data_IF_556596177676
#
_entry.id   IF_556596177676
#
_cell.length_a   1.000
_cell.length_b   1.000
_cell.length_c   1.000
_cell.angle_alpha   90.00
_cell.angle_beta   90.00
_cell.angle_gamma   90.00
#
_symmetry.space_group_name_H-M   'P 1'
#
loop_
_entity.id
_entity.type
_entity.pdbx_description
1 polymer ?
#
# COMPACT_ATOMS: atom_id res chain seq x y z
N UNK A 1 -54.73 -9.55 44.82
CA UNK A 1 -53.03 -9.03 44.66
C UNK A 1 -52.80 -8.72 43.10
N UNK A 2 -52.59 -7.27 43.40
CA UNK A 2 -52.43 -6.17 42.13
C UNK A 2 -50.96 -5.81 41.90
N UNK A 3 -50.34 -6.51 40.93
CA UNK A 3 -49.24 -5.89 40.38
C UNK A 3 -48.87 -4.74 39.85
N UNK A 4 -48.22 -3.55 39.97
CA UNK A 4 -48.11 -2.57 39.63
C UNK A 4 -46.94 -2.16 38.65
N UNK A 5 -46.84 -2.44 37.08
CA UNK A 5 -46.05 -2.18 36.38
C UNK A 5 -45.45 -0.76 36.30
N UNK A 6 -44.49 -1.09 36.70
CA UNK A 6 -43.54 0.52 36.92
C UNK A 6 -42.92 0.60 35.38
N UNK A 7 -43.05 1.42 34.10
CA UNK A 7 -42.83 1.83 33.03
C UNK A 7 -41.49 2.74 33.70
N UNK A 8 -40.57 1.94 33.13
CA UNK A 8 -39.42 2.64 33.30
C UNK A 8 -38.50 3.86 31.54
N UNK A 9 -38.81 4.78 31.50
CA UNK A 9 -38.66 5.89 30.28
C UNK A 9 -36.99 5.36 30.16
N UNK A 10 -36.79 5.00 29.07
CA UNK A 10 -35.22 4.73 28.86
C UNK A 10 -35.27 5.48 27.65
N UNK A 11 -34.31 6.66 27.95
CA UNK A 11 -34.05 7.84 27.38
C UNK A 11 -33.27 7.40 26.18
N UNK A 12 -33.24 6.77 25.26
CA UNK A 12 -32.27 6.47 23.88
C UNK A 12 -31.72 8.02 23.65
N UNK A 13 -30.92 8.75 24.12
CA UNK A 13 -30.45 9.72 22.89
C UNK A 13 -30.55 9.17 21.55
N UNK A 14 -31.08 9.65 21.01
CA UNK A 14 -30.56 9.46 19.14
C UNK A 14 -28.88 10.02 19.08
N UNK A 15 -28.15 8.70 18.99
CA UNK A 15 -27.09 9.38 18.54
C UNK A 15 -27.24 8.93 17.27
N UNK A 16 -26.41 10.59 16.75
CA UNK A 16 -26.48 10.43 14.93
C UNK A 16 -25.84 9.79 14.53
N UNK A 17 -26.90 8.27 14.15
CA UNK A 17 -25.77 7.64 13.18
C UNK A 17 -25.60 7.87 12.03
N UNK A 18 -24.46 8.89 11.42
CA UNK A 18 -23.90 9.70 10.35
C UNK A 18 -24.18 8.37 9.44
N UNK A 19 -24.86 8.34 8.58
CA UNK A 19 -25.18 7.55 7.37
C UNK A 19 -23.92 7.53 6.85
N UNK A 20 -22.99 6.93 6.44
CA UNK A 20 -21.74 6.58 6.49
C UNK A 20 -20.98 6.35 5.45
N UNK A 21 -21.87 5.78 4.28
CA UNK A 21 -21.61 4.83 3.17
C UNK A 21 -20.85 5.87 1.76
N UNK A 22 -20.74 6.62 1.92
CA UNK A 22 -19.92 7.68 0.65
C UNK A 22 -18.69 9.05 0.77
N UNK A 23 -18.70 9.13 2.12
CA UNK A 23 -17.77 10.44 2.01
C UNK A 23 -16.34 10.37 1.61
N UNK A 24 -15.73 8.74 2.32
CA UNK A 24 -14.05 8.83 1.78
C UNK A 24 -13.91 8.19 0.38
N UNK A 25 -13.51 8.54 -0.26
CA UNK A 25 -12.68 8.11 -1.33
C UNK A 25 -11.31 8.41 -2.12
N UNK A 26 -10.85 7.28 -2.55
CA UNK A 26 -9.50 6.67 -2.11
C UNK A 26 -9.16 6.76 -4.15
N UNK A 27 -7.93 7.85 -3.85
CA UNK A 27 -7.13 8.00 -5.83
C UNK A 27 -6.24 7.31 -5.37
N UNK A 28 -5.59 6.86 -6.26
CA UNK A 28 -4.42 6.24 -6.73
C UNK A 28 -3.42 6.27 -7.94
N UNK A 29 -2.24 6.72 -8.43
CA UNK A 29 -2.10 6.10 -9.51
C UNK A 29 -0.87 4.63 -9.89
N UNK A 30 -1.25 4.50 -11.13
CA UNK A 30 -0.74 3.35 -11.74
C UNK A 30 -0.99 3.23 -13.05
N UNK A 31 0.06 3.07 -13.40
CA UNK A 31 -0.05 3.00 -14.74
C UNK A 31 0.37 1.16 -15.66
N UNK A 32 0.64 0.46 -14.77
CA UNK A 32 0.90 -0.90 -15.04
C UNK A 32 0.06 -1.76 -13.37
N UNK A 33 -0.20 -3.06 -14.01
CA UNK A 33 -0.80 -3.77 -12.98
C UNK A 33 0.55 -4.29 -12.62
N UNK A 34 1.06 -4.05 -11.45
CA UNK A 34 2.72 -4.59 -10.76
C UNK A 34 2.27 -5.59 -9.64
N UNK A 35 3.30 -6.46 -8.97
CA UNK A 35 3.08 -6.84 -7.61
C UNK A 35 2.83 -5.68 -6.90
N UNK A 36 3.27 -4.92 -6.58
CA UNK A 36 3.08 -3.82 -5.84
C UNK A 36 1.90 -2.85 -5.80
N UNK A 37 1.14 -2.71 -7.01
CA UNK A 37 0.23 -2.07 -7.06
C UNK A 37 -0.70 -3.28 -6.74
N UNK A 38 -1.08 -4.29 -7.20
CA UNK A 38 -1.98 -5.70 -6.63
C UNK A 38 -1.79 -5.39 -5.15
N UNK A 39 -0.75 -5.50 -4.34
CA UNK A 39 -0.75 -5.47 -3.34
C UNK A 39 -1.64 -4.39 -2.52
N UNK A 40 -1.06 -3.13 -3.40
CA UNK A 40 -2.04 -1.61 -2.43
C UNK A 40 -3.65 -1.83 -2.73
N UNK A 41 -3.80 -2.71 -3.65
CA UNK A 41 -5.40 -2.47 -4.12
C UNK A 41 -5.96 -4.17 -3.74
N UNK A 42 -5.50 -4.80 -3.44
CA UNK A 42 -5.78 -6.30 -2.12
C UNK A 42 -5.92 -5.40 -0.83
N UNK A 43 -5.43 -4.48 -0.38
CA UNK A 43 -5.57 -3.96 0.77
C UNK A 43 -6.84 -3.14 0.93
N UNK A 44 -6.78 -1.88 0.01
CA UNK A 44 -8.46 -1.40 -0.27
C UNK A 44 -9.39 -2.03 -0.48
N UNK A 45 -9.75 -3.33 -1.63
CA UNK A 45 -10.75 -3.96 -1.54
C UNK A 45 -10.44 -5.16 0.29
N UNK A 46 -9.65 -5.59 0.77
CA UNK A 46 -9.63 -6.17 2.10
C UNK A 46 -10.52 -5.16 2.96
N UNK A 47 -10.59 -3.80 3.28
CA UNK A 47 -11.00 -2.67 4.02
C UNK A 47 -12.48 -2.42 3.30
N UNK A 48 -12.71 -3.03 2.41
CA UNK A 48 -14.17 -2.23 1.59
C UNK A 48 -13.62 -0.51 1.25
N UNK A 49 -12.87 0.02 1.18
CA UNK A 49 -12.56 1.54 0.84
C UNK A 49 -12.96 1.27 -0.72
N UNK A 50 -13.90 2.59 -1.23
CA UNK A 50 -13.96 3.34 -2.34
C UNK A 50 -12.84 3.81 -3.11
N UNK A 51 -12.30 3.52 -4.29
CA UNK A 51 -11.09 3.92 -4.77
C UNK A 51 -11.06 3.94 -6.25
N UNK A 52 -10.14 4.57 -7.11
CA UNK A 52 -9.88 5.00 -8.38
C UNK A 52 -8.63 4.68 -8.69
N UNK A 53 -8.19 3.99 -9.89
CA UNK A 53 -7.01 3.81 -10.02
C UNK A 53 -6.55 4.76 -11.53
N UNK A 54 -5.97 6.07 -11.36
CA UNK A 54 -5.77 6.53 -12.47
C UNK A 54 -4.43 6.11 -13.66
N UNK A 55 -5.08 6.65 -14.60
CA UNK A 55 -3.92 6.47 -15.13
C UNK A 55 -3.37 4.85 -16.00
N UNK A 56 -4.14 3.81 -15.37
CA UNK A 56 -3.58 2.54 -15.82
C UNK A 56 -3.76 2.23 -17.35
N UNK A 57 -3.21 1.12 -17.49
CA UNK A 57 -2.67 1.44 -19.28
C UNK A 57 -2.67 2.77 -20.09
N UNK A 58 -1.66 3.41 -19.64
CA UNK A 58 -1.02 4.56 -20.09
C UNK A 58 0.26 4.67 -19.66
N UNK A 59 1.27 5.21 -21.09
CA UNK A 59 2.15 5.63 -20.51
C UNK A 59 2.78 6.45 -19.76
N UNK A 60 3.79 6.02 -18.82
CA UNK A 60 4.46 6.88 -17.54
C UNK A 60 4.89 8.33 -18.36
N UNK A 61 4.82 9.21 -18.29
CA UNK A 61 5.52 10.37 -18.61
C UNK A 61 6.21 11.02 -17.39
N UNK A 62 5.96 10.83 -15.97
CA UNK A 62 6.40 11.19 -14.52
C UNK A 62 8.12 11.24 -14.29
N UNK A 63 8.58 10.72 -15.37
CA UNK A 63 9.95 10.89 -14.92
C UNK A 63 10.90 9.98 -14.54
N UNK A 64 12.19 9.49 -14.47
CA UNK A 64 12.59 8.46 -13.74
C UNK A 64 12.62 8.22 -11.96
N UNK A 65 11.39 8.02 -11.38
CA UNK A 65 11.48 8.12 -9.54
C UNK A 65 11.80 7.73 -9.22
N UNK A 66 12.36 6.69 -9.49
CA UNK A 66 13.39 5.81 -9.11
C UNK A 66 14.40 6.31 -8.06
N UNK A 67 15.27 6.75 -9.19
CA UNK A 67 16.00 7.22 -9.56
C UNK A 67 16.63 9.06 -9.19
N UNK A 68 15.44 9.75 -9.84
CA UNK A 68 15.16 11.34 -9.58
C UNK A 68 14.17 11.88 -8.92
N UNK A 69 14.15 13.36 -9.14
CA UNK A 69 12.80 13.64 -9.00
C UNK A 69 11.85 13.67 -10.32
N UNK A 70 10.60 13.86 -10.18
CA UNK A 70 9.32 13.84 -11.00
C UNK A 70 8.09 13.26 -10.55
N UNK A 71 6.89 13.01 -11.10
CA UNK A 71 6.02 12.62 -10.49
C UNK A 71 4.69 13.65 -10.86
N UNK A 72 5.04 14.28 -11.35
CA UNK A 72 4.29 15.41 -11.57
C UNK A 72 2.91 15.18 -12.37
N UNK A 73 3.02 13.92 -13.19
CA UNK A 73 1.74 13.69 -13.95
C UNK A 73 0.85 12.63 -12.92
N UNK A 74 1.06 12.88 -11.68
CA UNK A 74 0.08 11.98 -10.68
C UNK A 74 -0.28 12.99 -10.19
N UNK A 75 -0.31 14.50 -9.71
CA UNK A 75 -0.88 16.02 -9.58
C UNK A 75 -1.83 16.03 -10.69
N UNK A 76 -1.13 16.07 -12.10
CA UNK A 76 -2.45 16.16 -12.68
C UNK A 76 -3.30 15.32 -13.31
N UNK A 77 -3.35 13.59 -13.38
CA UNK A 77 -4.27 12.92 -13.26
C UNK A 77 -5.20 13.00 -11.87
N UNK A 78 -4.65 13.48 -10.81
CA UNK A 78 -5.43 13.82 -9.40
C UNK A 78 -6.12 14.99 -10.24
N UNK A 79 -5.74 15.83 -10.70
CA UNK A 79 -6.58 17.30 -10.73
C UNK A 79 -7.33 17.14 -11.65
N UNK A 80 -6.95 16.37 -12.72
CA UNK A 80 -8.28 15.75 -13.77
C UNK A 80 -9.53 15.25 -13.03
N UNK A 81 -9.39 14.16 -12.57
CA UNK A 81 -10.48 13.27 -11.55
C UNK A 81 -11.16 14.13 -10.67
N UNK A 82 -10.07 15.20 -9.88
CA UNK A 82 -10.88 15.74 -8.73
C UNK A 82 -12.20 17.33 -9.34
N UNK A 83 -12.16 17.14 -10.74
CA UNK A 83 -13.00 18.44 -11.14
C UNK A 83 -14.51 18.46 -10.96
N UNK A 84 -14.61 16.66 -10.65
CA UNK A 84 -16.38 16.51 -10.24
C UNK A 84 -16.75 16.81 -9.08
N UNK A 85 -15.50 16.82 -8.11
CA UNK A 85 -15.55 16.96 -6.72
C UNK A 85 -15.68 18.30 -6.32
N UNK A 86 -14.94 19.61 -7.07
CA UNK A 86 -14.55 20.50 -7.06
C UNK A 86 -15.40 21.34 -5.55
N UNK A 87 -16.61 21.21 -5.77
CA UNK A 87 -17.69 22.15 -5.32
C UNK A 87 -18.22 21.26 -4.24
N UNK A 88 -18.14 19.52 -3.95
CA UNK A 88 -18.29 18.78 -3.16
C UNK A 88 -17.75 19.38 -1.43
N UNK A 89 -18.12 19.85 -0.69
CA UNK A 89 -18.40 20.07 0.73
C UNK A 89 -17.86 18.57 1.28
N UNK A 90 -18.71 17.31 1.14
CA UNK A 90 -18.96 16.54 1.94
C UNK A 90 -17.39 15.46 1.34
N UNK A 91 -17.38 15.66 0.84
CA UNK A 91 -16.26 14.52 -0.51
C UNK A 91 -14.80 14.61 0.45
N UNK A 92 -14.52 13.57 1.18
CA UNK A 92 -12.93 13.43 1.34
C UNK A 92 -12.59 12.26 0.71
N UNK A 93 -11.38 12.96 0.19
CA UNK A 93 -10.09 12.76 -0.66
C UNK A 93 -9.60 11.89 -0.07
N UNK A 94 -8.69 10.58 0.07
CA UNK A 94 -7.39 10.35 0.13
C UNK A 94 -6.38 9.45 -0.95
N UNK A 95 -5.45 10.37 -0.79
CA UNK A 95 -4.69 9.98 -2.22
C UNK A 95 -3.48 9.26 -1.62
N UNK A 96 -2.70 8.18 -2.55
CA UNK A 96 -2.18 6.98 -2.14
C UNK A 96 -0.88 7.11 -3.34
N UNK A 97 0.13 6.34 -2.65
CA UNK A 97 1.08 6.48 -4.07
C UNK A 97 0.35 4.78 -4.44
N UNK A 98 0.31 4.29 -5.69
CA UNK A 98 0.10 2.45 -6.35
C UNK A 98 0.99 1.68 -5.91
N UNK A 99 2.44 1.67 -6.13
CA UNK A 99 2.97 0.15 -5.82
C UNK A 99 3.79 -0.02 -4.23
N UNK A 100 3.48 1.22 -3.60
CA UNK A 100 4.03 0.73 -2.17
C UNK A 100 3.84 1.51 -1.23
N UNK A 101 2.15 1.62 -1.05
CA UNK A 101 1.53 1.56 0.08
C UNK A 101 0.52 0.34 0.08
N UNK A 102 0.65 0.62 1.62
CA UNK A 102 -0.14 -0.78 2.11
C UNK A 102 -1.21 -0.18 3.10
N UNK A 103 -2.79 0.02 2.84
CA UNK A 103 -3.51 0.65 4.26
C UNK A 103 -4.08 -1.02 4.42
N UNK A 104 -4.23 -0.39 6.03
CA UNK A 104 -4.61 -1.24 7.34
C UNK A 104 -5.93 -0.92 8.04
N UNK A 105 -6.93 -0.05 7.00
CA UNK A 105 -8.46 0.16 8.36
C UNK A 105 -9.38 -0.03 7.47
N UNK A 106 -10.69 0.40 7.56
CA UNK A 106 -11.63 0.51 7.04
C UNK A 106 -12.16 2.04 7.06
N UNK A 107 -12.70 2.76 6.13
CA UNK A 107 -13.06 4.41 6.16
C UNK A 107 -13.71 5.24 7.49
N UNK A 108 -14.31 4.56 8.29
CA UNK A 108 -14.41 4.70 9.87
C UNK A 108 -13.64 5.18 10.52
N UNK A 109 -12.39 4.43 10.82
CA UNK A 109 -10.70 4.13 11.39
C UNK A 109 -10.30 5.59 10.76
N UNK A 110 -10.50 5.95 9.65
CA UNK A 110 -9.45 6.62 8.86
C UNK A 110 -10.31 7.83 8.97
N UNK A 111 -11.33 7.66 8.68
CA UNK A 111 -12.00 9.33 8.80
C UNK A 111 -12.16 9.60 10.33
N UNK A 112 -12.35 8.76 11.36
CA UNK A 112 -11.94 9.04 12.69
C UNK A 112 -10.88 10.01 13.00
N UNK A 113 -9.96 9.36 12.31
CA UNK A 113 -8.36 10.12 13.10
C UNK A 113 -8.10 11.67 11.85
N UNK A 114 -8.31 11.47 10.95
CA UNK A 114 -8.72 12.41 9.64
C UNK A 114 -9.37 13.80 10.99
N UNK A 115 -10.64 13.89 11.46
CA UNK A 115 -11.22 14.56 12.03
C UNK A 115 -10.69 14.87 13.13
N UNK A 116 -10.06 13.89 13.67
CA UNK A 116 -9.15 14.35 15.41
C UNK A 116 -7.99 14.81 14.74
N UNK A 117 -7.30 15.23 13.85
CA UNK A 117 -6.54 16.38 13.00
C UNK A 117 -6.68 17.50 13.45
N UNK A 118 -8.50 17.67 13.38
CA UNK A 118 -8.66 19.14 12.26
C UNK A 118 -8.01 20.17 11.62
N UNK A 119 -7.88 19.21 10.74
CA UNK A 119 -6.97 19.89 9.52
C UNK A 119 -8.00 19.66 8.14
N UNK A 120 -7.92 20.77 7.21
CA UNK A 120 -8.70 20.81 6.16
C UNK A 120 -7.77 19.64 5.05
N UNK A 121 -6.38 19.67 5.08
CA UNK A 121 -5.82 18.76 4.63
C UNK A 121 -4.62 18.17 5.26
N UNK A 122 -4.60 16.98 5.66
CA UNK A 122 -3.84 16.48 6.21
C UNK A 122 -2.25 15.65 5.08
N UNK A 123 -1.25 16.04 5.08
CA UNK A 123 0.20 15.99 4.16
C UNK A 123 0.62 14.54 5.32
N UNK A 124 1.05 13.60 4.57
CA UNK A 124 2.10 12.39 5.65
C UNK A 124 3.29 13.31 5.26
N UNK A 125 4.37 13.07 6.93
CA UNK A 125 4.98 13.75 7.30
C UNK A 125 6.39 13.02 7.00
N UNK A 126 7.67 12.80 6.84
CA UNK A 126 8.91 12.60 7.01
C UNK A 126 9.96 12.90 7.43
N UNK A 127 11.03 12.45 7.79
CA UNK A 127 12.22 13.00 8.57
C UNK A 127 13.45 13.52 7.36
N UNK A 128 13.20 13.77 6.29
CA UNK A 128 14.00 14.45 5.11
C UNK A 128 13.08 15.09 4.76
N UNK A 129 14.04 16.50 3.85
CA UNK A 129 13.27 17.98 3.77
C UNK A 129 13.86 17.51 1.92
N UNK A 130 13.06 16.75 1.22
CA UNK A 130 13.64 16.22 -0.35
C UNK A 130 12.58 16.41 -1.14
N UNK A 131 12.72 17.18 -2.53
CA UNK A 131 14.07 17.15 -2.76
C UNK A 131 14.63 18.25 -2.51
N UNK A 132 14.34 19.95 -2.31
CA UNK A 132 15.30 20.84 -2.01
C UNK A 132 15.65 21.27 -0.23
N UNK A 133 16.52 20.55 -0.01
CA UNK A 133 17.45 20.77 1.40
C UNK A 133 16.75 21.92 2.03
N UNK A 134 17.37 22.89 1.27
CA UNK A 134 17.00 24.58 1.56
C UNK A 134 16.01 25.25 2.17
N UNK A 135 15.07 24.27 2.00
CA UNK A 135 13.60 24.62 2.80
C UNK A 135 13.67 24.32 3.66
N UNK A 136 14.18 23.29 4.53
CA UNK A 136 13.93 22.97 5.55
C UNK A 136 14.16 24.24 6.40
N UNK A 137 14.78 25.13 6.15
CA UNK A 137 14.69 26.70 7.36
C UNK A 137 12.99 27.22 7.40
N UNK A 138 12.19 26.50 6.25
CA UNK A 138 11.09 27.81 6.18
C UNK A 138 10.05 26.90 6.70
N UNK A 139 9.77 25.22 6.86
CA UNK A 139 9.33 24.52 7.78
C UNK A 139 8.78 24.71 8.97
N UNK A 140 7.78 25.00 9.80
CA UNK A 140 7.47 25.70 11.02
C UNK A 140 7.97 24.25 11.49
N UNK A 141 8.25 24.79 12.97
CA UNK A 141 8.98 24.12 13.68
C UNK A 141 7.93 22.94 14.58
N UNK A 142 8.05 21.72 14.68
CA UNK A 142 7.41 20.66 15.07
C UNK A 142 8.24 20.42 16.87
N UNK A 143 7.03 20.03 17.38
CA UNK A 143 7.30 20.32 19.45
C UNK A 143 8.12 18.58 19.23
N UNK A 144 7.14 17.96 18.59
CA UNK A 144 7.28 16.23 18.49
C UNK A 144 7.24 15.62 17.07
N UNK A 145 7.66 14.83 16.42
CA UNK A 145 7.46 14.03 15.11
C UNK A 145 8.22 14.51 13.92
N UNK A 146 8.01 14.15 12.85
CA UNK A 146 8.40 14.32 11.84
C UNK A 146 8.03 15.32 11.08
N UNK A 147 9.02 16.52 10.35
CA UNK A 147 8.85 17.83 10.55
C UNK A 147 8.24 18.05 8.79
N UNK A 148 8.88 17.53 8.22
CA UNK A 148 8.73 17.46 6.43
C UNK A 148 7.60 16.93 5.34
N UNK A 149 7.47 17.30 4.31
CA UNK A 149 6.17 16.75 4.09
C UNK A 149 6.68 15.09 2.86
N UNK A 150 5.95 14.49 3.21
CA UNK A 150 5.58 13.53 1.54
C UNK A 150 4.23 14.03 1.32
N UNK A 151 4.54 13.87 0.04
CA UNK A 151 3.23 13.61 -1.35
C UNK A 151 2.72 12.28 -1.19
N UNK A 152 3.71 10.99 -1.24
CA UNK A 152 2.94 9.79 -1.47
C UNK A 152 1.68 9.53 -0.54
N UNK A 153 1.31 10.15 0.31
CA UNK A 153 -0.09 10.16 0.70
C UNK A 153 -0.53 11.49 1.53
N UNK A 154 -1.92 11.42 1.19
CA UNK A 154 -2.70 12.43 2.03
C UNK A 154 -4.13 12.81 2.16
N UNK A 155 -4.25 13.23 3.13
CA UNK A 155 -5.97 13.31 2.93
C UNK A 155 -6.82 14.71 3.24
N UNK A 156 -7.99 14.79 2.59
CA UNK A 156 -8.70 16.18 2.60
C UNK A 156 -9.82 15.87 2.26
N UNK A 157 -10.59 17.80 2.52
CA UNK A 157 -11.77 17.72 1.42
C UNK A 157 -11.43 18.39 0.13
N UNK A 158 -12.53 17.32 -0.49
CA UNK A 158 -11.96 17.59 -1.93
C UNK A 158 -12.01 19.21 -2.46
N UNK A 159 -12.52 19.83 -2.07
CA UNK A 159 -12.68 21.50 -2.32
C UNK A 159 -11.21 21.95 -2.48
N UNK A 160 -10.90 21.51 -1.24
CA UNK A 160 -9.22 22.18 -0.64
C UNK A 160 -8.08 21.68 -1.30
N UNK A 161 -8.58 20.06 -1.54
CA UNK A 161 -7.52 19.54 -2.34
C UNK A 161 -7.38 19.98 -3.67
N UNK A 162 -8.71 20.25 -4.30
CA UNK A 162 -9.08 20.92 -5.14
C UNK A 162 -7.82 21.80 -5.98
N UNK A 163 -8.44 22.89 -4.78
CA UNK A 163 -7.90 24.16 -5.14
C UNK A 163 -5.93 24.15 -4.65
N UNK A 164 -5.57 23.61 -3.91
CA UNK A 164 -4.23 23.28 -4.01
C UNK A 164 -3.37 22.18 -5.07
N UNK A 165 -4.08 21.57 -5.70
CA UNK A 165 -3.73 21.06 -6.95
C UNK A 165 -3.71 21.89 -7.72
N UNK A 166 -4.62 22.88 -7.82
CA UNK A 166 -5.02 23.66 -9.15
C UNK A 166 -4.02 25.20 -8.77
N UNK A 167 -3.47 25.56 -7.76
CA UNK A 167 -2.78 26.65 -7.94
C UNK A 167 -1.75 27.39 -8.16
N UNK A 168 -0.88 25.99 -8.67
CA UNK A 168 0.21 26.37 -9.75
C UNK A 168 0.18 25.32 -10.53
N UNK A 169 0.89 26.17 -12.21
CA UNK A 169 1.31 24.72 -13.25
C UNK A 169 2.02 23.71 -13.05
N UNK A 170 2.20 22.79 -13.46
CA UNK A 170 3.05 21.56 -13.36
C UNK A 170 3.51 20.63 -14.61
N UNK A 171 4.47 20.22 -14.73
CA UNK A 171 4.36 19.44 -16.14
C UNK A 171 4.37 18.15 -15.27
N UNK A 172 4.58 17.17 -16.80
CA UNK A 172 4.41 15.68 -16.36
C UNK A 172 5.64 15.32 -15.55
N UNK A 173 6.69 15.53 -15.69
CA UNK A 173 8.01 15.36 -15.63
C UNK A 173 8.60 16.53 -14.40
N UNK A 174 7.85 17.22 -13.31
CA UNK A 174 8.28 17.59 -12.31
C UNK A 174 7.79 17.39 -11.61
N UNK A 175 8.52 17.64 -10.14
CA UNK A 175 8.56 17.07 -8.69
C UNK A 175 7.48 17.28 -7.74
N UNK A 176 6.44 16.16 -7.90
CA UNK A 176 5.68 16.35 -7.14
C UNK A 176 5.65 16.98 -5.84
N UNK A 177 6.76 16.08 -4.80
CA UNK A 177 6.85 16.28 -3.65
C UNK A 177 7.26 17.52 -3.56
N UNK A 178 8.40 18.80 -4.27
CA UNK A 178 8.89 19.89 -4.07
C UNK A 178 7.16 20.71 -4.74
N UNK A 179 6.17 20.36 -5.51
CA UNK A 179 5.19 21.21 -5.95
C UNK A 179 4.19 21.25 -4.43
N UNK A 180 3.67 20.10 -3.82
CA UNK A 180 3.14 19.87 -2.02
C UNK A 180 4.53 21.15 -1.40
N UNK A 181 5.20 20.89 -1.17
CA UNK A 181 5.97 21.85 -0.60
C UNK A 181 6.31 22.84 -0.63
N UNK A 182 6.16 23.49 -1.88
CA UNK A 182 5.56 25.31 -2.12
C UNK A 182 4.86 25.97 -1.76
N UNK A 183 3.88 24.93 -1.91
CA UNK A 183 2.22 24.94 -1.29
C UNK A 183 2.09 25.02 0.12
N UNK A 184 2.80 24.60 1.22
CA UNK A 184 2.42 24.37 2.16
C UNK A 184 3.42 25.04 3.19
N UNK A 185 4.65 25.61 2.48
CA UNK A 185 5.30 26.53 2.72
C UNK A 185 5.01 27.76 2.62
N UNK A 186 4.04 28.32 1.69
CA UNK A 186 3.57 29.43 1.74
C UNK A 186 2.10 29.46 2.83
N UNK A 187 2.60 30.53 4.36
CA UNK A 187 2.24 30.76 5.26
C UNK A 187 0.45 30.92 5.01
N UNK A 188 0.12 31.72 3.66
CA UNK A 188 -1.60 32.54 3.26
C UNK A 188 -2.32 31.02 2.93
N UNK A 189 -1.36 30.21 2.17
CA UNK A 189 -2.79 28.74 1.65
C UNK A 189 -2.83 27.86 2.63
N UNK A 190 -1.41 27.86 3.59
CA UNK A 190 -1.35 27.12 4.89
C UNK A 190 -2.57 27.14 5.48
N UNK A 191 -2.59 28.02 6.02
CA UNK A 191 -3.71 29.34 6.97
C UNK A 191 -4.86 28.77 6.35
N UNK A 192 -5.26 29.67 5.53
CA UNK A 192 -6.53 29.22 4.42
C UNK A 192 -6.80 28.04 4.33
N UNK A 193 -6.56 27.01 3.94
CA UNK A 193 -6.43 25.36 3.73
C UNK A 193 -6.37 24.65 5.01
N UNK A 194 -5.94 25.63 5.94
CA UNK A 194 -5.76 24.51 7.14
C UNK A 194 -4.72 23.27 7.43
N UNK A 195 -3.60 23.60 6.24
CA UNK A 195 -2.66 22.22 5.71
C UNK A 195 -1.65 21.99 6.94
N UNK A 196 -1.76 20.65 7.69
CA UNK A 196 -1.21 19.84 8.39
C UNK A 196 -0.22 18.72 7.97
N UNK A 197 0.73 18.67 8.64
CA UNK A 197 1.16 17.30 8.35
C UNK A 197 1.44 16.69 9.51
N UNK A 198 1.06 15.04 9.67
CA UNK A 198 1.04 14.02 10.47
C UNK A 198 2.35 13.57 10.81
N UNK A 199 2.83 14.49 11.71
CA UNK A 199 4.28 14.39 12.14
C UNK A 199 4.33 13.49 13.45
N UNK A 200 3.43 12.65 13.95
CA UNK A 200 3.38 11.72 14.76
C UNK A 200 3.02 10.30 14.36
N UNK A 201 2.95 10.26 12.97
CA UNK A 201 2.40 9.22 12.07
C UNK A 201 1.22 8.67 12.16
N UNK A 202 -0.04 9.52 13.03
CA UNK A 202 -1.00 8.95 13.62
C UNK A 202 -2.24 8.14 12.76
N UNK A 203 -1.98 8.72 11.36
CA UNK A 203 -2.58 7.70 10.04
C UNK A 203 -1.47 7.33 9.30
N UNK A 204 -0.64 8.34 9.10
CA UNK A 204 0.47 7.64 7.48
C UNK A 204 2.16 7.75 8.43
N UNK A 205 2.03 6.46 8.02
CA UNK A 205 3.60 6.05 7.98
C UNK A 205 4.76 6.14 6.90
N UNK A 206 5.34 7.15 6.78
CA UNK A 206 6.63 6.48 5.97
C UNK A 206 7.61 6.46 6.47
N UNK A 207 8.15 5.04 5.85
CA UNK A 207 9.25 3.97 6.25
C UNK A 207 10.56 4.70 5.69
N UNK A 208 10.95 5.51 5.34
CA UNK A 208 11.97 5.93 4.64
C UNK A 208 12.75 6.46 6.03
N UNK A 209 14.22 6.49 6.97
CA UNK A 209 14.43 7.02 7.98
C UNK A 209 13.57 6.52 8.86
N UNK A 210 12.45 5.82 8.89
CA UNK A 210 11.86 5.38 10.02
C UNK A 210 11.26 3.70 10.51
N UNK A 211 12.33 3.07 9.59
CA UNK A 211 11.79 1.68 9.80
C UNK A 211 12.25 0.98 10.94
N UNK A 212 13.31 1.87 11.86
CA UNK A 212 13.41 1.18 13.62
C UNK A 212 12.78 1.58 14.12
N UNK A 213 11.62 2.71 13.55
CA UNK A 213 10.47 3.56 15.02
C UNK A 213 9.29 2.65 14.83
N UNK A 214 9.19 1.46 13.65
CA UNK A 214 7.91 0.70 13.49
C UNK A 214 8.34 -0.94 14.01
N UNK A 215 7.19 -1.47 14.69
CA UNK A 215 7.63 -3.33 14.56
C UNK A 215 5.94 -3.49 14.44
N UNK A 216 6.14 -4.53 13.72
CA UNK A 216 4.29 -5.69 14.02
C UNK A 216 3.56 -5.63 15.21
N UNK A 217 2.09 -5.55 15.60
CA UNK A 217 1.64 -5.89 17.04
C UNK A 217 0.57 -6.58 16.60
N UNK A 218 0.58 -7.58 17.12
CA UNK A 218 0.10 -9.03 16.60
C UNK A 218 -0.86 -9.28 18.63
N UNK A 219 -1.30 -7.98 19.11
CA UNK A 219 -2.11 -7.81 20.59
C UNK A 219 -3.41 -8.59 19.62
N UNK A 220 -4.55 -9.28 20.22
CA UNK A 220 -5.70 -9.40 19.97
C UNK A 220 -6.36 -7.89 19.46
N UNK A 221 -7.29 -8.08 18.38
CA UNK A 221 -7.93 -6.79 18.15
C UNK A 221 -9.45 -6.71 18.29
N UNK A 222 -10.42 -6.55 18.31
CA UNK A 222 -11.63 -6.46 18.07
C UNK A 222 -12.26 -6.42 17.08
N UNK A 223 -11.01 -5.80 15.92
CA UNK A 223 -11.31 -5.74 14.72
C UNK A 223 -10.98 -7.01 13.39
N UNK A 224 -11.48 -7.94 13.05
CA UNK A 224 -10.93 -9.56 12.17
C UNK A 224 -9.56 -8.86 11.65
N UNK A 225 -9.98 -8.19 10.60
CA UNK A 225 -8.89 -8.10 9.85
C UNK A 225 -7.79 -7.27 10.03
N UNK A 226 -7.64 -6.78 11.12
CA UNK A 226 -7.00 -6.21 11.83
C UNK A 226 -6.07 -7.02 12.98
N UNK A 227 -5.92 -7.95 12.93
CA UNK A 227 -5.51 -8.67 13.85
C UNK A 227 -3.82 -8.47 14.04
N UNK A 228 -3.51 -7.98 12.98
CA UNK A 228 -1.64 -7.72 12.80
C UNK A 228 -1.92 -6.54 12.26
N UNK A 229 -0.87 -5.27 13.04
CA UNK A 229 -1.15 -3.59 13.01
C UNK A 229 0.31 -3.27 13.36
N UNK A 230 0.63 -2.16 12.52
CA UNK A 230 1.98 -1.91 12.96
C UNK A 230 1.94 -0.59 14.26
N UNK A 231 2.20 -0.59 14.95
CA UNK A 231 2.71 0.30 16.24
C UNK A 231 4.00 0.80 15.98
N UNK A 232 4.15 2.41 15.74
CA UNK A 232 5.14 2.95 16.24
C UNK A 232 5.44 3.96 17.09
N UNK A 233 7.01 2.67 17.57
CA UNK A 233 7.04 2.58 18.98
C UNK A 233 7.43 4.41 19.43
N UNK A 234 7.96 4.99 18.67
CA UNK A 234 8.41 6.16 18.58
C UNK A 234 7.96 7.50 19.05
N UNK A 235 6.64 7.17 18.91
CA UNK A 235 5.12 8.05 19.54
C UNK A 235 3.90 7.63 19.78
N UNK A 236 4.10 6.07 19.92
CA UNK A 236 2.96 5.65 20.54
C UNK A 236 1.75 5.59 19.78
N UNK A 237 1.83 5.50 18.23
CA UNK A 237 0.52 5.63 17.66
C UNK A 237 0.55 4.22 16.68
N UNK A 238 -0.27 4.14 15.99
CA UNK A 238 -0.61 2.75 15.10
C UNK A 238 -1.18 2.69 13.65
N UNK A 239 -0.55 3.67 13.13
CA UNK A 239 -0.37 4.00 11.52
C UNK A 239 -1.41 2.96 10.73
N UNK A 240 -2.35 3.47 10.00
CA UNK A 240 -3.12 2.80 9.08
C UNK A 240 -2.72 2.95 7.73
N UNK A 241 -2.23 3.69 6.98
CA UNK A 241 -1.54 3.87 5.71
C UNK A 241 -0.13 3.95 5.74
N UNK A 242 0.47 2.64 5.57
CA UNK A 242 2.35 2.51 5.68
C UNK A 242 2.82 2.63 4.00
N UNK A 243 3.96 3.74 3.94
CA UNK A 243 4.10 3.99 2.73
C UNK A 243 5.74 3.23 2.82
N UNK A 244 6.36 2.73 1.54
CA UNK A 244 7.37 2.29 1.73
C UNK A 244 8.56 3.24 0.74
N UNK A 245 8.19 4.72 0.67
CA UNK A 245 8.74 5.61 0.55
C UNK A 245 10.21 5.18 0.07
N UNK A 246 10.98 5.60 -1.02
CA UNK A 246 12.65 5.71 -1.24
C UNK A 246 13.14 4.36 -0.89
N UNK A 247 14.50 4.53 0.04
CA UNK A 247 14.76 3.06 -0.04
C UNK A 247 14.09 1.59 0.80
N UNK A 248 12.96 1.87 1.19
CA UNK A 248 12.25 0.84 2.12
C UNK A 248 11.51 -0.25 1.95
N UNK A 249 11.27 0.02 0.20
CA UNK A 249 10.35 -1.33 -0.25
C UNK A 249 10.70 -2.81 -0.01
N UNK A 250 11.69 -2.90 0.56
CA UNK A 250 12.36 -4.41 0.80
C UNK A 250 11.64 -4.36 2.16
N UNK A 251 11.47 -3.72 3.21
CA UNK A 251 11.08 -3.31 4.58
C UNK A 251 9.28 -3.70 4.26
N UNK A 252 8.62 -2.76 3.75
CA UNK A 252 7.30 -2.32 3.08
C UNK A 252 6.88 -3.99 2.86
N UNK A 253 7.72 -4.85 2.20
CA UNK A 253 8.06 -5.99 1.63
C UNK A 253 7.81 -7.25 2.79
N UNK A 254 8.61 -7.13 3.85
CA UNK A 254 8.42 -7.91 4.94
C UNK A 254 7.19 -6.98 6.07
N UNK A 255 7.08 -6.26 6.01
CA UNK A 255 5.84 -5.96 6.60
C UNK A 255 4.55 -6.05 5.66
N UNK A 256 4.66 -6.46 4.64
CA UNK A 256 3.36 -6.48 3.63
C UNK A 256 2.86 -8.01 3.46
N UNK A 257 3.55 -8.83 3.74
CA UNK A 257 3.55 -10.38 4.57
C UNK A 257 2.13 -10.68 5.78
N UNK A 258 2.06 -9.60 6.14
CA UNK A 258 1.19 -9.51 7.58
C UNK A 258 0.13 -8.06 7.57
N UNK A 259 0.45 -7.15 7.09
CA UNK A 259 -0.09 -6.11 7.36
C UNK A 259 -0.98 -5.89 5.67
N UNK A 260 -2.36 -6.02 6.28
CA UNK A 260 -3.50 -5.68 5.02
C UNK A 260 -4.03 -6.69 4.97
N UNK A 261 -3.96 -7.94 6.23
CA UNK A 261 -5.07 -9.00 6.25
C UNK A 261 -4.22 -9.90 5.29
N UNK A 262 -3.06 -10.04 4.98
CA UNK A 262 -2.34 -10.89 4.45
C UNK A 262 -2.15 -12.23 5.08
N UNK A 263 -1.47 -12.17 6.23
CA UNK A 263 -1.37 -13.11 7.62
C UNK A 263 -2.21 -12.96 8.46
N UNK A 264 -2.60 -13.73 9.13
CA UNK A 264 -3.05 -13.00 10.16
C UNK A 264 -3.98 -14.38 11.83
N UNK A 265 -3.18 -14.29 12.58
CA UNK A 265 -3.29 -15.59 13.71
C UNK A 265 -4.32 -16.34 13.93
N UNK A 266 -5.95 -15.87 13.22
CA UNK A 266 -6.86 -16.36 13.74
C UNK A 266 -7.36 -17.51 11.79
N UNK A 267 -6.69 -16.93 10.86
CA UNK A 267 -6.82 -17.20 9.42
C UNK A 267 -5.57 -18.33 9.04
N UNK A 268 -4.60 -17.81 9.32
CA UNK A 268 -3.02 -18.02 8.54
C UNK A 268 -2.89 -17.42 7.41
N UNK A 269 -2.16 -17.47 6.66
CA UNK A 269 -1.82 -17.19 5.03
C UNK A 269 -3.32 -16.68 4.58
N UNK A 270 -3.99 -15.95 4.65
CA UNK A 270 -5.84 -15.04 4.00
C UNK A 270 -5.09 -15.09 2.24
N UNK A 271 -4.17 -14.42 2.29
CA UNK A 271 -3.81 -14.43 0.46
C UNK A 271 -3.35 -15.07 -0.04
N UNK A 272 -3.33 -16.63 0.46
CA UNK A 272 -2.55 -17.86 -0.35
C UNK A 272 -3.69 -18.78 -0.77
N UNK A 273 -4.85 -18.38 -0.15
CA UNK A 273 -5.95 -18.60 -1.08
C UNK A 273 -6.81 -17.30 -1.99
N UNK A 274 -5.95 -16.60 -2.53
CA UNK A 274 -7.11 -15.84 -3.80
C UNK A 274 -6.34 -16.11 -4.82
N UNK A 275 -6.74 -15.83 -6.11
CA UNK A 275 -6.12 -16.04 -7.28
C UNK A 275 -5.55 -17.46 -7.41
N UNK A 276 -6.57 -18.67 -7.11
CA UNK A 276 -5.65 -20.40 -7.14
C UNK A 276 -6.44 -20.51 -8.22
N UNK A 277 -5.04 -20.70 -9.07
CA UNK A 277 -5.76 -22.18 -10.58
C UNK A 277 -6.34 -23.15 -9.52
N UNK A 278 -7.47 -23.60 -10.33
CA UNK A 278 -8.39 -24.71 -10.35
C UNK A 278 -7.71 -25.66 -11.22
N UNK A 279 -7.21 -26.70 -10.82
CA UNK A 279 -6.82 -27.45 -11.89
C UNK A 279 -7.71 -28.48 -12.09
N UNK A 280 -8.43 -29.11 -13.51
CA UNK A 280 -9.42 -29.92 -13.41
C UNK A 280 -8.80 -31.22 -13.50
N UNK A 281 -8.96 -32.23 -13.26
CA UNK A 281 -7.75 -33.38 -13.35
C UNK A 281 -9.43 -34.45 -14.35
N UNK A 282 -10.54 -33.98 -14.62
CA UNK A 282 -11.32 -34.43 -15.40
C UNK A 282 -10.74 -34.38 -16.93
N UNK A 283 -10.06 -33.21 -17.32
CA UNK A 283 -9.43 -32.35 -18.74
C UNK A 283 -8.09 -32.50 -18.54
N UNK A 284 -6.87 -32.73 -18.96
CA UNK A 284 -5.69 -32.91 -18.88
C UNK A 284 -5.67 -31.39 -19.92
N UNK A 285 -5.93 -31.25 -20.72
CA UNK A 285 -5.67 -29.82 -21.94
C UNK A 285 -5.97 -28.99 -20.94
N UNK A 286 -6.73 -28.60 -19.41
CA UNK A 286 -6.72 -27.49 -18.50
C UNK A 286 -6.04 -26.95 -18.14
N UNK A 287 -5.13 -28.21 -17.81
CA UNK A 287 -3.73 -28.21 -17.37
C UNK A 287 -2.98 -27.07 -17.92
N UNK A 288 -2.03 -26.27 -17.29
CA UNK A 288 -1.46 -25.23 -17.95
C UNK A 288 -0.31 -25.77 -18.38
N UNK A 289 0.56 -25.25 -19.71
CA UNK A 289 1.74 -26.18 -20.39
C UNK A 289 3.16 -25.65 -19.50
N UNK A 290 3.58 -26.52 -18.99
CA UNK A 290 4.96 -26.11 -18.18
C UNK A 290 5.96 -26.76 -18.45
N UNK A 291 7.17 -25.95 -18.12
CA UNK A 291 8.76 -26.19 -18.49
C UNK A 291 9.60 -26.79 -17.60
N UNK A 292 9.17 -27.79 -17.27
CA UNK A 292 10.73 -27.88 -16.44
C UNK A 292 12.01 -28.46 -16.76
N UNK A 293 12.39 -26.83 -16.10
CA UNK A 293 14.04 -26.84 -16.78
C UNK A 293 15.17 -27.64 -15.46
N UNK A 294 16.05 -28.55 -15.68
CA UNK A 294 16.81 -29.41 -14.97
C UNK A 294 18.09 -29.37 -15.28
N UNK A 295 18.42 -28.82 -14.45
CA UNK A 295 20.06 -27.98 -14.20
C UNK A 295 21.26 -29.53 -13.44
N UNK A 296 22.08 -29.69 -14.16
CA UNK A 296 22.99 -30.43 -13.60
C UNK A 296 24.43 -30.04 -13.85
N UNK A 297 25.02 -28.88 -12.93
CA UNK A 297 26.26 -28.36 -13.08
C UNK A 297 27.13 -28.77 -12.86
N UNK A 298 26.91 -30.32 -11.78
CA UNK A 298 28.55 -30.83 -10.95
C UNK A 298 27.69 -32.31 -10.96
N UNK A 299 29.32 -33.27 -10.85
CA UNK A 299 28.99 -34.63 -9.95
C UNK A 299 27.62 -34.83 -9.19
N UNK A 300 26.46 -34.93 -9.70
CA UNK A 300 25.39 -34.90 -8.61
C UNK A 300 25.19 -36.26 -8.15
N UNK A 301 25.48 -36.94 -7.34
CA UNK A 301 24.77 -38.67 -7.08
C UNK A 301 23.15 -38.41 -7.20
N UNK A 302 23.20 -40.01 -7.18
CA UNK A 302 22.06 -40.41 -6.94
C UNK A 302 20.69 -39.54 -8.51
N UNK A 303 21.53 -39.63 -9.80
CA UNK A 303 20.73 -38.84 -10.37
C UNK A 303 19.42 -39.16 -11.38
N UNK A 304 19.73 -40.88 -11.41
CA UNK A 304 18.59 -41.81 -12.07
C UNK A 304 17.34 -41.96 -10.75
N UNK A 305 17.96 -41.65 -9.51
CA UNK A 305 16.94 -41.07 -8.46
C UNK A 305 15.84 -39.72 -8.87
N UNK A 306 16.82 -38.67 -8.89
CA UNK A 306 16.36 -37.66 -9.56
C UNK A 306 15.02 -37.59 -10.90
N UNK A 307 15.63 -38.16 -11.94
CA UNK A 307 14.75 -38.77 -12.97
C UNK A 307 13.87 -39.47 -12.37
N UNK A 308 14.12 -40.13 -11.88
CA UNK A 308 12.68 -41.45 -11.39
C UNK A 308 11.71 -40.40 -10.76
N UNK A 309 11.97 -39.27 -9.99
CA UNK A 309 11.12 -38.08 -8.85
C UNK A 309 10.29 -37.06 -10.29
N UNK A 310 11.47 -37.38 -11.32
CA UNK A 310 10.72 -35.93 -12.14
C UNK A 310 9.20 -37.09 -12.57
N UNK A 311 9.36 -38.13 -13.30
CA UNK A 311 8.77 -38.95 -13.67
C UNK A 311 7.69 -39.53 -13.05
N UNK A 312 7.22 -39.66 -11.40
CA UNK A 312 6.24 -39.47 -10.63
C UNK A 312 5.74 -38.14 -10.28
N UNK A 313 6.31 -36.95 -10.69
CA UNK A 313 5.54 -35.65 -10.68
C UNK A 313 3.86 -36.01 -10.82
N UNK A 314 3.07 -35.80 -10.36
CA UNK A 314 1.39 -35.65 -10.25
C UNK A 314 1.06 -34.29 -11.44
N UNK A 315 1.61 -34.62 -12.41
CA UNK A 315 0.88 -33.62 -13.22
C UNK A 315 0.55 -34.38 -14.95
N UNK A 316 -0.07 -34.10 -15.49
CA UNK A 316 -0.78 -34.77 -17.33
C UNK A 316 0.78 -34.92 -17.93
N UNK A 317 1.45 -35.73 -18.16
CA UNK A 317 3.10 -35.81 -18.72
C UNK A 317 2.73 -35.10 -20.15
N UNK A 318 1.65 -35.38 -20.76
CA UNK A 318 1.44 -34.71 -22.21
C UNK A 318 1.35 -32.77 -22.10
N UNK A 319 1.27 -32.51 -20.69
CA UNK A 319 1.56 -30.69 -20.87
C UNK A 319 2.78 -30.44 -19.59
N UNK A 320 4.01 -31.34 -19.80
CA UNK A 320 4.85 -30.92 -19.42
C UNK A 320 6.26 -31.40 -20.41
N UNK A 321 6.72 -29.80 -20.10
CA UNK A 321 8.06 -29.54 -21.87
C UNK A 321 9.40 -29.80 -20.75
N UNK A 322 10.44 -30.90 -20.96
CA UNK A 322 11.85 -31.15 -20.44
C UNK A 322 12.67 -30.26 -21.14
N UNK A 323 13.46 -29.91 -20.50
CA UNK A 323 14.91 -28.84 -20.93
C UNK A 323 15.86 -29.54 -19.81
N UNK A 324 16.79 -30.58 -20.39
CA UNK A 324 18.10 -30.59 -19.59
C UNK A 324 19.26 -30.08 -19.93
N UNK A 325 19.94 -29.58 -18.92
CA UNK A 325 21.46 -28.82 -18.82
C UNK A 325 22.09 -29.56 -17.79
N UNK A 326 23.41 -30.03 -19.02
CA UNK A 326 24.48 -31.49 -18.48
C UNK A 326 25.61 -30.55 -18.47
N UNK A 327 26.23 -30.12 -17.41
CA UNK A 327 27.64 -29.45 -17.38
C UNK A 327 28.40 -30.20 -17.07
N UNK A 328 28.22 -31.76 -16.68
CA UNK A 328 29.33 -32.60 -16.59
C UNK A 328 29.75 -33.02 -17.36
N UNK A 329 30.98 -32.96 -17.96
CA UNK A 329 31.80 -32.96 -18.90
C UNK A 329 32.42 -34.43 -18.60
N UNK A 330 32.28 -35.21 -19.41
CA UNK A 330 32.67 -36.92 -19.62
C UNK A 330 34.06 -36.91 -18.84
N UNK A 331 33.93 -37.47 -17.46
CA UNK A 331 35.33 -37.88 -17.10
C UNK A 331 35.01 -39.42 -17.31
N UNK A 332 36.07 -38.99 -18.24
CA UNK A 332 36.61 -40.62 -18.69
C UNK A 332 36.70 -41.35 -17.63
N UNK A 333 36.11 -42.34 -16.96
CA UNK A 333 36.57 -43.60 -15.84
C UNK A 333 37.60 -44.44 -16.86
N UNK A 334 38.85 -43.99 -16.25
CA UNK A 334 39.03 -45.08 -16.68
C UNK A 334 39.66 -46.38 -15.58
N UNK A 335 38.40 -46.60 -16.31
CA UNK A 335 38.63 -48.38 -15.40
C UNK A 335 40.09 -49.10 -15.32
N UNK A 336 40.94 -49.05 -14.43
CA UNK A 336 41.89 -49.84 -13.96
C UNK A 336 41.63 -50.80 -13.80
N UNK A 337 41.48 -51.66 -14.43
CA UNK A 337 41.63 -53.35 -14.64
C UNK A 337 42.47 -53.69 -13.62
N UNK A 338 42.72 -54.30 -12.24
CA UNK A 338 43.68 -54.60 -11.32
C UNK A 338 43.12 -56.35 -11.69
#
# INVERSE_FOLDING_TARGET
MIIWFIFGFIWVSRANLVNSDNQLHVFTVATEETDGYLRTTRSLRQFALNYSVLGLNTPWYGGDVKNTVGGGQKVRLLRDALTEFKHDGNAIILFIDGYDVIINANAEIILERFYKSGANVLFSAEGFCWPDNSLAVEYPAVKSGKRYLNSGAFIGYAPDIYKIITERPLKDEDDDQLYYTHIFLDPVLREKHKIKLDSTSAIFQNLHGAVDDVDLDFSPSGHRMRQVRLANLAYGTEPVIIHGNGKSKMHLNYLGNYIGNWWNPIDGCVACNEDLIQLNWDSENDFPFVVLACFINSGTPFLDKYFESILRLDYPKSRIGIVIFNRVSKFLMRCSYY
#
